data_IF_586731123579
#
_entry.id   IF_586731123579
#
_cell.length_a   1.000
_cell.length_b   1.000
_cell.length_c   1.000
_cell.angle_alpha   90.00
_cell.angle_beta   90.00
_cell.angle_gamma   90.00
#
_symmetry.space_group_name_H-M   'P 1'
#
loop_
_entity.id
_entity.type
_entity.pdbx_description
1 polymer ?
#
# COMPACT_ATOMS: atom_id res chain seq x y z
N UNK A 1 -37.46 -26.60 13.61
CA UNK A 1 -35.59 -26.09 13.73
C UNK A 1 -35.28 -26.51 12.65
N UNK A 2 -35.11 -25.36 11.80
CA UNK A 2 -34.52 -24.99 10.55
C UNK A 2 -33.02 -24.52 10.73
N UNK A 3 -32.16 -24.97 10.27
CA UNK A 3 -30.81 -24.35 10.74
C UNK A 3 -30.75 -23.70 9.37
N UNK A 4 -30.64 -22.89 9.61
CA UNK A 4 -29.70 -21.10 8.76
C UNK A 4 -28.67 -21.31 7.93
N UNK A 5 -28.56 -21.95 7.15
CA UNK A 5 -26.87 -21.54 6.81
C UNK A 5 -26.46 -20.21 6.88
N UNK A 6 -25.94 -19.51 7.40
CA UNK A 6 -25.85 -18.21 7.43
C UNK A 6 -24.48 -18.16 6.30
N UNK A 7 -24.65 -17.73 5.28
CA UNK A 7 -23.60 -17.07 4.17
C UNK A 7 -22.44 -16.29 4.96
N UNK A 8 -21.36 -17.19 5.17
CA UNK A 8 -20.29 -16.28 5.78
C UNK A 8 -20.25 -15.36 4.23
N UNK A 9 -20.67 -14.36 4.21
CA UNK A 9 -19.67 -12.94 3.77
C UNK A 9 -18.32 -13.22 3.32
N UNK A 10 -17.56 -13.75 2.83
CA UNK A 10 -16.11 -14.01 2.89
C UNK A 10 -15.70 -12.41 1.99
N UNK A 11 -15.20 -11.65 2.62
CA UNK A 11 -14.62 -10.50 1.82
C UNK A 11 -13.83 -10.60 0.89
N UNK A 12 -14.22 -10.40 -0.54
CA UNK A 12 -12.87 -10.34 -1.46
C UNK A 12 -12.11 -10.11 -1.75
N UNK A 13 -11.84 -9.13 -0.74
CA UNK A 13 -10.51 -8.28 0.16
C UNK A 13 -10.41 -8.58 1.12
N UNK A 14 -9.04 -9.30 1.76
CA UNK A 14 -8.74 -9.30 3.35
C UNK A 14 -7.66 -7.75 3.01
N UNK A 15 -7.66 -6.75 3.33
CA UNK A 15 -6.71 -5.84 3.41
C UNK A 15 -5.15 -6.62 3.92
N UNK A 16 -4.14 -6.42 3.29
CA UNK A 16 -2.84 -6.89 3.60
C UNK A 16 -2.95 -6.14 5.25
N UNK A 17 -1.60 -7.03 5.91
CA UNK A 17 -0.97 -6.47 7.11
C UNK A 17 -0.32 -5.24 6.36
N UNK A 18 -0.89 -4.00 7.81
CA UNK A 18 0.09 -2.77 7.56
C UNK A 18 1.39 -2.59 8.72
N UNK A 19 1.83 -2.07 7.84
CA UNK A 19 3.07 -2.28 8.01
C UNK A 19 3.42 -1.10 9.27
N UNK A 20 4.20 -1.38 9.68
CA UNK A 20 5.01 -0.14 11.28
C UNK A 20 4.82 1.17 10.72
N UNK A 21 4.55 2.13 11.01
CA UNK A 21 4.31 3.22 10.75
C UNK A 21 3.74 3.51 9.67
N UNK A 22 2.98 3.02 8.59
CA UNK A 22 2.06 3.13 7.81
C UNK A 22 1.69 4.61 7.60
N UNK A 23 1.82 5.88 6.53
CA UNK A 23 1.45 6.65 6.65
C UNK A 23 0.30 6.60 6.05
N UNK A 24 0.42 6.22 4.25
CA UNK A 24 -0.76 6.49 3.59
C UNK A 24 -0.53 4.71 2.48
N UNK A 25 -1.64 4.39 1.95
CA UNK A 25 -1.78 3.12 1.18
C UNK A 25 -2.13 3.99 -0.13
N UNK A 26 -2.03 3.41 -1.05
CA UNK A 26 -2.49 3.65 -2.56
C UNK A 26 -2.72 2.53 -3.26
N UNK A 27 -3.81 2.16 -3.93
CA UNK A 27 -4.04 0.87 -4.18
C UNK A 27 -3.77 1.13 -6.18
N UNK A 28 -3.12 0.17 -6.66
CA UNK A 28 -2.63 0.19 -8.29
C UNK A 28 -3.77 -0.35 -8.32
N UNK A 29 -3.81 -0.03 -10.21
CA UNK A 29 -3.93 -0.37 -11.31
C UNK A 29 -4.13 -1.97 -11.40
N UNK A 30 -3.04 -2.57 -11.10
CA UNK A 30 -2.76 -4.25 -11.05
C UNK A 30 -3.79 -4.60 -9.99
N UNK A 31 -4.19 -4.28 -8.99
CA UNK A 31 -4.13 -4.28 -7.52
C UNK A 31 -3.75 -5.09 -6.48
N UNK A 32 -2.70 -4.27 -6.97
CA UNK A 32 -1.50 -4.33 -5.49
C UNK A 32 -1.64 -3.35 -5.17
N UNK A 33 -0.59 -2.62 -4.13
CA UNK A 33 -0.68 -1.55 -3.16
C UNK A 33 1.24 -1.40 -3.14
N UNK A 34 0.85 0.81 -3.38
CA UNK A 34 1.86 1.71 -2.95
C UNK A 34 1.84 1.94 -1.51
N UNK A 35 2.99 1.22 -0.55
CA UNK A 35 2.54 1.67 1.09
C UNK A 35 3.84 2.90 1.07
N UNK A 36 3.14 3.85 1.99
CA UNK A 36 4.01 5.36 2.15
C UNK A 36 4.18 5.06 4.06
N UNK A 37 5.38 4.55 4.12
CA UNK A 37 6.44 4.71 5.21
C UNK A 37 6.42 5.51 6.27
N UNK A 38 6.95 5.78 7.42
CA UNK A 38 7.53 6.81 7.83
C UNK A 38 8.25 6.38 9.38
N UNK A 39 9.75 6.55 9.35
CA UNK A 39 10.60 6.04 11.02
C UNK A 39 10.66 6.34 12.28
N UNK A 40 9.35 7.51 11.81
CA UNK A 40 8.80 8.01 13.71
C UNK A 40 10.08 8.80 14.32
N UNK A 41 11.57 9.26 13.59
CA UNK A 41 12.13 10.12 14.23
C UNK A 41 12.08 11.55 13.50
N UNK A 42 12.17 11.59 12.23
CA UNK A 42 12.24 13.15 11.53
C UNK A 42 10.93 12.53 10.71
N UNK A 43 10.72 13.74 9.86
CA UNK A 43 9.48 13.86 8.78
C UNK A 43 9.90 13.27 7.52
N UNK A 44 10.66 12.18 7.51
CA UNK A 44 11.23 11.46 6.27
C UNK A 44 10.40 10.12 6.22
N UNK A 45 9.71 10.09 4.78
CA UNK A 45 8.78 9.30 4.12
C UNK A 45 9.57 8.47 3.61
N UNK A 46 9.38 7.13 3.53
CA UNK A 46 9.09 6.58 2.05
C UNK A 46 8.27 5.85 1.72
N UNK A 47 8.48 5.44 0.27
CA UNK A 47 7.35 4.48 -0.75
C UNK A 47 8.03 3.31 -0.98
N UNK A 48 7.22 2.37 -0.91
CA UNK A 48 7.13 0.78 -1.05
C UNK A 48 6.10 0.42 -1.68
N UNK A 49 6.01 -0.02 -3.42
CA UNK A 49 5.29 -0.90 -4.46
C UNK A 49 5.44 -2.46 -4.39
N UNK A 50 4.50 -2.64 -3.80
CA UNK A 50 4.09 -4.40 -3.30
C UNK A 50 4.02 -4.96 -4.80
N UNK A 51 3.07 -4.45 -5.85
CA UNK A 51 3.69 -5.62 -7.07
C UNK A 51 4.99 -5.57 -8.12
N UNK A 52 5.39 -4.22 -8.23
CA UNK A 52 6.32 -4.59 -9.10
C UNK A 52 7.70 -4.33 -7.96
N UNK A 53 7.59 -4.11 -6.62
CA UNK A 53 9.04 -3.87 -5.58
C UNK A 53 9.69 -2.55 -5.96
N UNK A 54 9.69 -1.56 -6.87
CA UNK A 54 9.85 -0.44 -6.98
C UNK A 54 9.99 0.54 -5.56
N UNK A 55 10.64 1.30 -4.97
CA UNK A 55 10.83 1.94 -3.97
C UNK A 55 11.60 3.39 -4.44
N UNK A 56 10.76 4.28 -2.88
CA UNK A 56 11.44 5.47 -3.24
C UNK A 56 13.40 5.72 -3.55
N UNK A 57 13.76 6.42 -4.28
CA UNK A 57 15.34 6.36 -4.71
C UNK A 57 15.99 6.66 -3.46
N UNK A 58 15.38 7.95 -2.61
CA UNK A 58 15.77 8.77 -1.81
C UNK A 58 15.17 8.66 -0.45
N UNK A 59 14.70 7.99 0.31
CA UNK A 59 14.15 7.54 1.20
C UNK A 59 14.59 8.64 2.61
N UNK A 60 15.70 9.01 2.37
CA UNK A 60 16.66 9.95 3.52
C UNK A 60 15.90 11.42 3.19
N UNK A 61 16.04 11.85 2.47
CA UNK A 61 15.77 12.98 1.98
C UNK A 61 14.17 13.54 1.70
N UNK A 62 13.31 13.09 1.54
CA UNK A 62 11.77 12.92 0.90
C UNK A 62 10.75 13.27 1.84
N UNK A 63 10.05 14.82 2.43
CA UNK A 63 9.23 14.78 3.48
C UNK A 63 8.02 14.34 3.00
N UNK A 64 6.87 13.95 4.01
CA UNK A 64 5.56 13.50 3.49
C UNK A 64 4.99 13.99 2.13
N UNK A 65 5.13 15.39 2.42
CA UNK A 65 4.74 16.46 0.80
C UNK A 65 5.24 16.05 -0.78
N UNK A 66 6.11 15.90 -0.35
CA UNK A 66 7.00 15.31 -1.64
C UNK A 66 7.01 13.82 -2.22
N UNK A 67 6.57 13.00 -1.26
CA UNK A 67 6.54 11.33 -1.44
C UNK A 67 5.22 11.15 -1.71
N UNK A 68 4.17 11.95 -1.45
CA UNK A 68 2.81 11.63 -1.58
C UNK A 68 2.84 11.69 -2.95
N UNK A 69 3.01 12.58 -3.52
CA UNK A 69 2.05 12.77 -5.18
C UNK A 69 3.57 11.39 -6.01
N UNK A 70 4.64 11.44 -6.08
CA UNK A 70 5.33 10.08 -6.37
C UNK A 70 5.31 8.76 -6.28
N UNK A 71 4.38 8.55 -4.93
CA UNK A 71 3.75 7.42 -4.26
C UNK A 71 2.89 7.39 -5.44
N UNK A 72 1.63 8.32 -5.45
CA UNK A 72 0.32 8.23 -6.05
C UNK A 72 0.72 8.36 -7.54
N UNK A 73 1.58 8.90 -7.77
CA UNK A 73 2.08 8.86 -9.78
C UNK A 73 2.63 7.55 -9.86
N UNK A 74 3.29 6.29 -9.20
CA UNK A 74 3.63 5.06 -9.54
C UNK A 74 2.34 4.00 -9.59
N UNK A 75 1.34 4.34 -8.29
CA UNK A 75 0.33 3.55 -7.97
C UNK A 75 -0.72 3.99 -9.29
N UNK A 76 -0.99 4.84 -9.83
CA UNK A 76 -1.57 5.23 -10.69
C UNK A 76 -1.14 4.45 -12.38
N UNK A 77 0.16 4.28 -12.69
CA UNK A 77 0.90 3.63 -13.69
C UNK A 77 1.27 2.02 -13.50
N UNK A 78 1.38 1.43 -12.26
CA UNK A 78 1.66 0.51 -12.06
C UNK A 78 0.36 -0.59 -12.21
N UNK A 79 1.20 -1.35 -13.20
CA UNK A 79 -0.04 -2.67 -13.84
C UNK A 79 0.37 -3.98 -13.07
N UNK A 80 1.27 -4.15 -12.12
CA UNK A 80 2.27 -4.81 -11.58
C UNK A 80 0.94 -5.96 -10.33
N UNK A 81 0.74 -7.21 -10.81
CA UNK A 81 -0.49 -7.94 -9.73
C UNK A 81 0.29 -8.04 -8.71
N UNK A 82 -0.29 -8.32 -7.60
CA UNK A 82 0.32 -9.03 -6.35
C UNK A 82 0.83 -10.16 -6.71
N UNK A 83 2.09 -10.42 -6.66
CA UNK A 83 2.52 -12.20 -6.51
C UNK A 83 2.36 -12.55 -5.52
N UNK A 84 1.76 -13.94 -4.93
CA UNK A 84 1.50 -14.50 -4.08
C UNK A 84 2.66 -15.09 -3.54
#
# INVERSE_FOLDING_TARGET
MTTGLAAIRSSAFTEPERPTGLQIRYATIGGSYVDVVSTNKHLKSSWYCHGCKATSEFPEADYLSRIRPKANDHAGACRAIPLS
#
